data_IF_334311942956
#
_entry.id   IF_334311942956
#
_cell.length_a   1.000
_cell.length_b   1.000
_cell.length_c   1.000
_cell.angle_alpha   90.00
_cell.angle_beta   90.00
_cell.angle_gamma   90.00
#
_symmetry.space_group_name_H-M   'P 1'
#
loop_
_entity.id
_entity.type
_entity.pdbx_description
1 polymer ?
#
# COMPACT_ATOMS: atom_id res chain seq x y z
N UNK A 1 -5.22 -22.04 -1.86
CA UNK A 1 -5.32 -21.45 -0.28
C UNK A 1 -5.35 -22.55 0.28
N UNK A 2 -4.22 -22.75 0.24
CA UNK A 2 -4.31 -24.65 0.98
C UNK A 2 -4.27 -24.25 2.34
N UNK A 3 -3.93 -23.93 3.44
CA UNK A 3 -3.19 -23.62 4.02
C UNK A 3 -4.47 -22.42 4.86
N UNK A 4 -5.62 -22.62 4.30
CA UNK A 4 -6.92 -21.52 5.17
C UNK A 4 -7.45 -22.48 6.36
N UNK A 5 -7.38 -21.22 7.27
CA UNK A 5 -8.52 -21.07 8.20
C UNK A 5 -7.22 -22.23 8.84
N UNK A 6 -5.74 -21.88 9.22
CA UNK A 6 -5.00 -23.26 9.93
C UNK A 6 -5.05 -24.28 9.43
N UNK A 7 -5.52 -24.79 7.90
CA UNK A 7 -5.09 -25.98 7.33
C UNK A 7 -3.71 -26.29 7.59
N UNK A 8 -3.77 -28.10 8.17
CA UNK A 8 -2.59 -28.41 8.14
C UNK A 8 -2.10 -28.56 9.67
N UNK A 9 -1.21 -29.63 9.66
CA UNK A 9 0.07 -29.60 10.97
C UNK A 9 0.79 -28.10 11.22
N UNK A 10 0.21 -28.13 12.87
CA UNK A 10 1.18 -27.16 12.89
C UNK A 10 2.73 -27.35 12.95
N UNK A 11 3.46 -28.27 12.88
CA UNK A 11 4.51 -28.54 12.58
C UNK A 11 5.11 -27.97 11.30
N UNK A 12 4.05 -27.97 9.97
CA UNK A 12 4.20 -27.77 9.17
C UNK A 12 4.40 -26.07 9.07
N UNK A 13 3.04 -25.52 9.49
CA UNK A 13 2.65 -23.99 9.68
C UNK A 13 3.70 -23.52 10.31
N UNK A 14 4.24 -23.86 11.16
CA UNK A 14 5.43 -22.90 11.73
C UNK A 14 6.53 -23.19 11.42
N UNK A 15 6.67 -23.38 10.01
CA UNK A 15 8.07 -23.25 9.32
C UNK A 15 7.48 -21.59 8.34
N UNK A 16 6.61 -21.03 8.81
CA UNK A 16 6.54 -20.15 8.28
C UNK A 16 7.88 -18.96 9.08
N UNK A 17 8.08 -18.17 7.89
CA UNK A 17 9.65 -17.64 8.26
C UNK A 17 9.17 -16.33 9.70
N UNK A 18 8.08 -15.85 9.91
CA UNK A 18 7.32 -14.96 10.43
C UNK A 18 7.72 -15.35 12.13
N UNK A 19 8.05 -16.85 12.35
CA UNK A 19 8.16 -17.07 13.76
C UNK A 19 9.38 -17.54 13.82
N UNK A 20 10.40 -16.74 13.54
CA UNK A 20 11.87 -16.56 13.40
C UNK A 20 11.86 -15.75 14.69
N UNK A 21 12.80 -16.33 15.96
CA UNK A 21 13.09 -15.79 16.73
C UNK A 21 11.95 -15.97 17.83
N UNK A 22 11.18 -16.77 17.91
CA UNK A 22 10.10 -17.27 18.56
C UNK A 22 10.06 -18.26 18.96
N UNK A 23 9.60 -18.55 20.76
CA UNK A 23 9.26 -19.61 20.91
C UNK A 23 8.11 -20.54 21.05
N UNK A 24 7.85 -21.42 19.42
CA UNK A 24 6.61 -21.36 19.07
C UNK A 24 6.48 -22.48 19.21
N UNK A 25 6.42 -23.39 19.93
CA UNK A 25 5.97 -24.57 20.44
C UNK A 25 4.83 -24.09 21.13
N UNK A 26 4.83 -23.12 22.01
CA UNK A 26 3.46 -22.90 22.92
C UNK A 26 2.32 -22.45 21.99
N UNK A 27 2.46 -22.20 20.59
CA UNK A 27 1.06 -21.88 19.65
C UNK A 27 0.65 -23.47 18.74
N UNK A 28 1.65 -24.29 19.27
CA UNK A 28 0.85 -25.40 19.00
C UNK A 28 -0.32 -26.48 19.73
N UNK A 29 -1.11 -25.13 20.83
CA UNK A 29 -1.24 -25.73 21.83
C UNK A 29 -2.48 -25.09 21.77
N UNK A 30 -3.77 -25.80 22.09
CA UNK A 30 -5.16 -25.08 21.26
C UNK A 30 -5.13 -24.29 22.26
N UNK A 31 -5.13 -23.82 23.30
CA UNK A 31 -5.35 -22.72 24.32
C UNK A 31 -4.56 -21.35 23.55
N UNK A 32 -3.64 -21.59 23.02
CA UNK A 32 -2.67 -20.64 22.47
C UNK A 32 -2.50 -20.04 20.88
N UNK A 33 -3.79 -21.01 20.37
CA UNK A 33 -3.80 -20.81 18.83
C UNK A 33 -4.49 -19.46 18.97
N UNK A 34 -3.88 -19.04 17.41
CA UNK A 34 -4.03 -17.74 16.74
C UNK A 34 -4.04 -18.50 15.21
N UNK A 35 -4.83 -17.23 14.32
CA UNK A 35 -4.64 -16.89 13.32
C UNK A 35 -4.89 -15.23 12.48
N UNK A 36 -4.60 -15.37 11.75
CA UNK A 36 -4.65 -13.80 11.21
C UNK A 36 -4.67 -13.89 9.46
N UNK A 37 -5.38 -13.12 8.42
CA UNK A 37 -5.58 -12.63 7.07
C UNK A 37 -4.69 -11.62 6.62
N UNK A 38 -4.24 -12.10 6.05
CA UNK A 38 -2.47 -11.35 4.76
C UNK A 38 -3.29 -11.41 3.19
N UNK A 39 -4.10 -10.35 3.33
CA UNK A 39 -4.28 -10.40 1.81
C UNK A 39 -3.48 -9.46 0.99
N UNK A 40 -2.58 -9.96 -0.06
CA UNK A 40 -1.65 -9.07 -0.31
C UNK A 40 -1.59 -9.28 -1.99
N UNK A 41 -1.45 -8.22 -2.75
CA UNK A 41 -0.67 -7.31 -4.01
C UNK A 41 0.46 -7.15 -4.53
N UNK A 42 1.12 -6.65 -5.46
CA UNK A 42 2.03 -5.73 -5.53
C UNK A 42 2.30 -4.65 -4.75
N UNK A 43 3.44 -4.58 -4.83
CA UNK A 43 4.06 -3.30 -3.73
C UNK A 43 4.07 -2.26 -4.33
N UNK A 44 4.02 -1.67 -5.67
CA UNK A 44 4.33 -0.86 -6.32
C UNK A 44 5.24 -0.27 -5.86
N UNK A 45 6.56 -0.40 -5.42
CA UNK A 45 7.73 0.15 -4.85
C UNK A 45 8.89 0.77 -5.07
N UNK A 46 8.78 1.77 -4.29
CA UNK A 46 9.84 2.98 -5.00
C UNK A 46 11.02 2.55 -5.67
N UNK A 47 12.17 1.47 -4.68
CA UNK A 47 12.90 0.96 -5.03
C UNK A 47 12.97 -0.33 -5.22
N UNK A 48 11.94 -0.54 -6.96
CA UNK A 48 11.25 -2.03 -7.31
C UNK A 48 12.73 -3.14 -8.07
N UNK A 49 12.87 -4.26 -6.45
CA UNK A 49 13.63 -5.32 -7.24
C UNK A 49 13.87 -6.01 -8.67
N UNK A 50 12.24 -5.96 -9.26
CA UNK A 50 11.99 -6.67 -10.30
C UNK A 50 12.11 -5.71 -11.48
N UNK A 51 12.47 -4.30 -11.26
CA UNK A 51 12.63 -3.38 -12.01
C UNK A 51 14.50 -3.46 -12.44
N UNK A 52 15.32 -3.25 -11.20
CA UNK A 52 16.33 -3.82 -11.21
C UNK A 52 16.64 -5.67 -11.92
N UNK A 53 16.09 -6.04 -11.65
CA UNK A 53 16.70 -7.59 -12.33
C UNK A 53 16.39 -7.76 -13.59
N UNK A 54 15.04 -7.15 -14.23
CA UNK A 54 14.91 -7.46 -15.49
C UNK A 54 16.52 -6.84 -16.51
N UNK A 55 16.55 -7.89 -17.38
CA UNK A 55 17.56 -7.61 -18.30
C UNK A 55 17.17 -6.96 -19.30
N UNK A 56 16.20 -7.23 -20.19
CA UNK A 56 15.45 -6.30 -21.23
C UNK A 56 15.16 -4.76 -20.78
N UNK A 57 15.05 -4.49 -19.59
CA UNK A 57 14.31 -3.14 -19.32
C UNK A 57 13.27 -3.13 -19.46
N UNK A 58 12.25 -4.47 -19.57
CA UNK A 58 10.66 -4.00 -19.89
C UNK A 58 10.20 -3.86 -18.88
N UNK A 59 10.79 -3.60 -17.77
CA UNK A 59 9.33 -3.64 -16.63
C UNK A 59 9.92 -1.87 -15.93
N UNK A 60 9.00 -1.19 -15.55
CA UNK A 60 9.03 -0.06 -15.22
C UNK A 60 8.07 0.85 -14.41
N UNK A 61 8.30 2.15 -13.86
CA UNK A 61 7.49 2.45 -12.99
C UNK A 61 7.02 4.10 -13.49
N UNK A 62 5.81 3.94 -13.40
CA UNK A 62 4.99 5.05 -14.01
C UNK A 62 5.10 6.61 -13.42
N UNK A 63 5.69 7.61 -13.79
CA UNK A 63 6.11 8.91 -13.62
C UNK A 63 4.92 9.26 -12.93
N UNK A 64 3.68 9.50 -13.51
CA UNK A 64 2.66 10.40 -13.12
C UNK A 64 1.97 10.04 -12.11
N UNK A 65 2.19 8.70 -11.63
CA UNK A 65 0.94 7.95 -10.61
C UNK A 65 2.03 6.56 -9.55
N UNK A 66 3.14 6.32 -9.83
CA UNK A 66 3.98 5.47 -9.50
C UNK A 66 3.53 3.86 -9.74
N UNK A 67 3.06 3.91 -10.78
CA UNK A 67 2.66 2.30 -10.77
C UNK A 67 3.52 1.81 -12.13
N UNK A 68 4.21 0.59 -10.87
CA UNK A 68 4.77 -0.32 -11.44
C UNK A 68 4.17 -1.44 -12.80
N UNK A 69 4.88 -1.59 -14.01
CA UNK A 69 4.04 -2.24 -15.09
C UNK A 69 5.48 -3.29 -15.85
N UNK A 70 4.74 -3.93 -16.48
CA UNK A 70 5.32 -5.05 -17.56
C UNK A 70 5.01 -4.74 -18.63
N UNK A 71 5.81 -4.10 -19.32
CA UNK A 71 5.65 -4.08 -21.20
C UNK A 71 6.01 -5.35 -21.65
N UNK A 72 4.36 -5.69 -22.48
CA UNK A 72 3.93 -7.05 -22.48
C UNK A 72 4.74 -6.75 -24.16
N UNK A 73 4.86 -5.82 -24.75
CA UNK A 73 5.89 -5.90 -26.33
C UNK A 73 7.30 -5.87 -25.97
N UNK A 74 7.94 -5.35 -24.95
CA UNK A 74 9.58 -5.46 -24.95
C UNK A 74 9.75 -6.66 -23.85
N UNK A 75 9.13 -7.34 -22.60
CA UNK A 75 9.27 -8.28 -22.35
C UNK A 75 9.78 -9.16 -23.17
N UNK A 76 10.54 -10.15 -22.73
CA UNK A 76 11.49 -11.40 -23.61
C UNK A 76 11.67 -12.79 -23.07
N UNK A 77 10.90 -12.54 -21.62
CA UNK A 77 10.32 -14.05 -20.84
C UNK A 77 11.83 -14.34 -20.42
N UNK A 78 12.74 -13.68 -19.75
CA UNK A 78 13.58 -13.67 -19.05
C UNK A 78 13.61 -14.72 -17.63
N UNK A 79 12.28 -14.08 -17.22
CA UNK A 79 11.98 -14.82 -15.95
C UNK A 79 12.74 -14.34 -15.02
N UNK A 80 13.80 -13.50 -14.91
CA UNK A 80 14.46 -12.99 -13.32
C UNK A 80 14.01 -12.06 -12.67
N UNK A 81 12.67 -11.33 -13.43
CA UNK A 81 11.94 -10.72 -12.83
C UNK A 81 11.19 -11.12 -11.31
N UNK A 82 10.68 -12.51 -11.86
CA UNK A 82 9.98 -13.71 -10.90
C UNK A 82 10.48 -13.99 -9.42
N UNK A 83 11.91 -14.55 -9.79
CA UNK A 83 12.81 -14.69 -8.72
C UNK A 83 13.26 -13.46 -7.52
N UNK A 84 13.58 -12.37 -8.43
CA UNK A 84 14.00 -10.51 -8.33
C UNK A 84 13.00 -10.19 -7.44
N UNK A 85 11.45 -10.26 -7.60
CA UNK A 85 10.69 -9.55 -6.72
C UNK A 85 10.56 -10.80 -5.65
N UNK A 86 11.08 -10.03 -4.09
CA UNK A 86 11.09 -10.55 -3.03
C UNK A 86 10.12 -10.81 -2.88
N UNK A 87 8.34 -10.48 -2.97
CA UNK A 87 7.07 -10.85 -2.60
C UNK A 87 6.38 -12.00 -3.13
N UNK A 88 7.14 -12.08 -4.30
CA UNK A 88 6.39 -12.93 -5.33
C UNK A 88 5.36 -12.66 -6.44
N UNK A 89 5.15 -11.32 -6.47
CA UNK A 89 3.88 -10.60 -7.03
C UNK A 89 3.85 -10.85 -8.39
N UNK A 90 5.28 -11.05 -9.56
CA UNK A 90 5.19 -11.19 -10.42
C UNK A 90 5.04 -12.98 -10.75
N UNK A 91 3.64 -12.97 -11.85
CA UNK A 91 3.64 -14.48 -12.30
C UNK A 91 4.09 -15.21 -13.62
N UNK A 92 4.81 -15.67 -14.09
CA UNK A 92 4.85 -16.21 -15.39
C UNK A 92 3.53 -16.66 -15.96
N UNK A 93 3.56 -16.21 -17.08
CA UNK A 93 2.09 -16.71 -18.11
C UNK A 93 3.03 -17.67 -19.07
N UNK A 94 2.84 -19.06 -18.46
CA UNK A 94 3.89 -20.38 -19.61
C UNK A 94 3.00 -20.51 -20.75
N UNK A 95 1.80 -19.56 -21.23
CA UNK A 95 1.31 -19.48 -22.73
C UNK A 95 2.19 -18.33 -23.88
N UNK A 96 1.96 -17.23 -22.76
CA UNK A 96 2.47 -16.16 -23.45
C UNK A 96 3.79 -16.09 -23.93
N UNK A 97 4.44 -16.62 -22.80
CA UNK A 97 5.87 -16.68 -22.86
C UNK A 97 6.58 -15.60 -21.97
N UNK A 98 5.61 -14.84 -21.38
CA UNK A 98 6.06 -13.41 -20.90
C UNK A 98 5.77 -13.08 -19.04
N UNK A 99 6.02 -12.13 -18.40
CA UNK A 99 6.19 -12.27 -17.14
C UNK A 99 4.47 -11.41 -16.93
N UNK A 100 4.10 -11.33 -15.93
CA UNK A 100 2.36 -9.98 -15.82
C UNK A 100 2.37 -10.17 -14.26
N UNK A 101 1.72 -9.42 -13.59
CA UNK A 101 1.68 -8.82 -12.14
C UNK A 101 0.19 -8.31 -12.40
N UNK A 102 0.66 -7.88 -11.12
CA UNK A 102 -0.81 -6.94 -10.82
C UNK A 102 -0.73 -5.26 -11.49
N UNK A 103 -1.24 -4.96 -12.15
CA UNK A 103 -0.63 -3.57 -12.77
C UNK A 103 -1.90 -2.47 -12.09
N UNK A 104 -2.04 -2.39 -11.25
CA UNK A 104 -2.90 -1.77 -10.08
C UNK A 104 -3.96 -0.98 -10.37
N UNK A 105 -4.95 -1.90 -11.54
CA UNK A 105 -5.97 -1.34 -12.06
C UNK A 105 -5.61 0.28 -12.56
N UNK A 106 -4.41 0.08 -13.30
CA UNK A 106 -4.28 1.58 -13.80
C UNK A 106 -5.48 1.96 -14.65
N UNK A 107 -5.97 1.61 -15.64
CA UNK A 107 -6.92 2.24 -16.19
C UNK A 107 -8.74 3.03 -15.44
N UNK A 108 -8.52 1.90 -14.43
CA UNK A 108 -9.34 2.88 -13.37
C UNK A 108 -8.72 3.99 -12.61
N UNK A 109 -7.89 4.10 -12.12
CA UNK A 109 -6.85 4.76 -11.25
C UNK A 109 -6.70 6.27 -12.46
N UNK A 110 -6.22 5.63 -13.77
CA UNK A 110 -6.33 6.64 -14.18
C UNK A 110 -7.41 7.77 -14.57
N UNK A 111 -8.89 7.61 -14.57
CA UNK A 111 -9.95 7.99 -14.20
C UNK A 111 -10.54 8.09 -12.89
N UNK A 112 -9.62 8.43 -11.54
CA UNK A 112 -10.00 8.23 -10.41
C UNK A 112 -10.87 7.74 -9.30
N UNK A 113 -11.17 6.19 -10.54
CA UNK A 113 -12.07 5.07 -9.73
C UNK A 113 -10.98 4.15 -8.86
N UNK A 114 -11.39 4.03 -7.88
CA UNK A 114 -10.59 2.67 -7.16
C UNK A 114 -9.68 1.26 -7.75
N UNK A 115 -9.26 0.56 -7.66
CA UNK A 115 -8.73 -0.64 -8.02
C UNK A 115 -9.84 -1.54 -7.45
N UNK A 116 -10.19 -2.86 -8.59
CA UNK A 116 -11.17 -3.66 -8.06
C UNK A 116 -11.17 -4.41 -6.91
N UNK A 117 -10.11 -4.86 -6.38
CA UNK A 117 -9.98 -5.30 -5.04
C UNK A 117 -9.76 -4.35 -3.87
N UNK A 118 -9.67 -3.14 -4.16
CA UNK A 118 -10.33 -2.34 -2.97
C UNK A 118 -11.72 -1.82 -2.93
N UNK A 119 -12.48 -1.37 -4.12
CA UNK A 119 -13.22 -0.96 -4.09
C UNK A 119 -14.58 -2.46 -3.51
N UNK A 120 -14.26 -3.32 -4.35
CA UNK A 120 -15.10 -5.22 -3.82
C UNK A 120 -14.50 -5.43 -2.61
N UNK A 121 -13.57 -4.77 -1.26
CA UNK A 121 -13.79 -5.20 -0.43
C UNK A 121 -14.55 -5.33 0.49
N UNK A 122 -14.95 -6.35 0.93
CA UNK A 122 -16.69 -6.52 1.65
C UNK A 122 -15.76 -6.10 3.26
N UNK A 123 -14.70 -6.62 3.41
CA UNK A 123 -13.95 -5.89 4.96
C UNK A 123 -13.73 -4.37 5.06
N UNK A 124 -14.44 -4.05 4.27
CA UNK A 124 -13.89 -2.24 4.14
C UNK A 124 -12.38 -1.78 4.42
N UNK A 125 -11.54 -2.48 4.76
CA UNK A 125 -9.82 -2.53 5.26
C UNK A 125 -8.80 -1.71 4.19
N UNK A 126 -9.78 -1.62 2.82
CA UNK A 126 -8.54 -0.77 1.75
C UNK A 126 -8.63 0.10 1.85
N UNK A 127 -7.80 1.25 1.92
CA UNK A 127 -7.68 2.98 1.40
C UNK A 127 -6.42 2.99 0.45
N UNK A 128 -7.05 4.30 -0.37
CA UNK A 128 -6.39 4.59 -1.61
C UNK A 128 -6.34 5.42 -1.19
N UNK A 129 -4.84 6.69 -1.29
CA UNK A 129 -5.15 8.27 -0.61
C UNK A 129 -3.06 8.33 -1.76
N UNK A 130 -2.78 9.31 -2.09
CA UNK A 130 -1.64 10.15 -2.72
C UNK A 130 -0.76 9.82 -1.48
N UNK A 131 0.47 9.69 -2.29
CA UNK A 131 1.78 9.71 -0.87
C UNK A 131 2.53 10.67 -2.25
N UNK A 132 3.38 11.83 -1.61
CA UNK A 132 4.17 12.70 -2.31
C UNK A 132 5.88 12.19 -1.47
N UNK A 133 6.35 11.95 -2.68
CA UNK A 133 7.96 11.17 -2.44
C UNK A 133 8.80 12.16 -3.23
N UNK A 134 9.87 12.12 -2.16
CA UNK A 134 11.42 12.77 -2.70
C UNK A 134 11.88 11.38 -3.24
N UNK A 135 12.34 11.62 -5.06
CA UNK A 135 12.87 11.10 -5.69
C UNK A 135 14.20 10.56 -5.57
N UNK A 136 14.93 11.47 -5.49
CA UNK A 136 16.47 11.77 -5.19
C UNK A 136 17.18 10.46 -4.29
N UNK A 137 16.52 11.01 -3.16
CA UNK A 137 16.71 10.13 -1.95
C UNK A 137 15.97 8.97 -1.84
N UNK A 138 15.34 8.44 -2.87
CA UNK A 138 15.14 6.40 -3.00
C UNK A 138 16.24 5.45 -2.47
N UNK A 139 17.36 5.79 -2.96
CA UNK A 139 19.01 4.99 -2.79
C UNK A 139 19.25 5.30 -1.60
N UNK A 140 19.39 6.39 -0.58
CA UNK A 140 19.81 7.00 0.33
C UNK A 140 18.70 6.19 1.30
N UNK A 141 17.72 6.05 1.16
CA UNK A 141 16.73 5.07 2.04
C UNK A 141 16.92 3.85 1.93
N UNK A 142 16.92 3.50 0.92
CA UNK A 142 17.03 2.17 0.45
C UNK A 142 17.96 1.41 0.84
N UNK A 143 19.23 2.25 1.35
CA UNK A 143 20.60 1.67 1.54
C UNK A 143 20.95 2.30 2.76
N UNK A 144 20.56 2.23 4.24
CA UNK A 144 20.47 2.68 5.70
C UNK A 144 21.31 1.32 5.69
N UNK A 145 22.01 1.22 6.66
CA UNK A 145 23.14 0.32 7.37
C UNK A 145 22.08 -1.15 7.96
N UNK A 146 21.02 -0.55 8.99
CA UNK A 146 20.54 -1.35 9.73
C UNK A 146 18.86 -1.66 8.88
N UNK A 147 18.63 -2.79 8.63
CA UNK A 147 17.19 -2.62 8.34
C UNK A 147 16.01 -2.94 9.59
N UNK A 148 16.05 -2.23 10.49
CA UNK A 148 15.31 -1.81 11.07
C UNK A 148 15.62 -0.41 11.19
N UNK A 149 16.20 0.60 10.29
CA UNK A 149 15.93 1.90 10.24
C UNK A 149 15.08 2.20 8.86
N UNK A 150 15.03 1.21 8.02
CA UNK A 150 13.83 1.14 6.90
C UNK A 150 12.75 1.38 6.70
N UNK A 151 11.93 1.63 7.98
CA UNK A 151 10.88 1.97 8.00
C UNK A 151 10.76 3.25 8.14
N UNK A 152 11.78 4.14 8.66
CA UNK A 152 11.98 5.43 8.84
C UNK A 152 12.49 6.04 8.02
N UNK A 153 13.16 5.47 7.65
CA UNK A 153 14.06 5.92 6.31
C UNK A 153 13.09 6.00 4.94
N UNK A 154 11.99 5.46 5.00
CA UNK A 154 11.39 5.19 3.96
C UNK A 154 10.01 6.59 4.46
N UNK A 155 9.53 6.57 5.52
CA UNK A 155 9.00 7.68 6.35
C UNK A 155 9.21 9.25 5.97
N UNK A 156 10.90 9.18 5.93
CA UNK A 156 11.48 10.15 6.00
C UNK A 156 11.49 10.72 4.39
N UNK A 157 11.32 10.23 3.34
CA UNK A 157 11.29 10.69 1.85
C UNK A 157 9.68 10.82 1.54
N UNK A 158 8.93 10.77 2.27
CA UNK A 158 7.43 10.94 2.28
C UNK A 158 7.51 12.67 2.88
N UNK A 159 6.55 13.16 2.13
CA UNK A 159 6.52 14.79 1.94
C UNK A 159 5.38 15.00 2.08
N UNK A 160 5.47 16.13 3.09
CA UNK A 160 4.00 16.76 3.65
C UNK A 160 3.18 17.88 2.80
N UNK A 161 2.19 17.14 2.25
CA UNK A 161 1.41 17.82 1.05
C UNK A 161 0.85 19.67 1.95
N UNK A 162 0.81 19.93 2.99
CA UNK A 162 0.80 21.21 3.46
C UNK A 162 1.67 21.83 3.42
N UNK A 163 2.92 21.23 3.46
CA UNK A 163 3.96 22.52 3.50
C UNK A 163 4.32 23.21 2.17
N UNK A 164 4.23 24.45 2.54
CA UNK A 164 5.00 25.67 1.58
C UNK A 164 5.68 25.51 0.64
N UNK A 165 6.67 25.04 1.17
CA UNK A 165 8.17 24.69 0.39
C UNK A 165 8.03 22.94 -0.41
N UNK A 166 6.97 22.27 -0.41
CA UNK A 166 6.88 21.19 -0.74
C UNK A 166 5.76 21.08 -1.71
N UNK A 167 4.37 22.20 -1.55
CA UNK A 167 3.82 22.47 -2.89
C UNK A 167 4.72 23.82 -3.68
N UNK A 168 5.69 24.56 -3.28
CA UNK A 168 6.46 25.17 -4.45
C UNK A 168 7.18 23.73 -5.28
N UNK A 169 7.87 23.19 -4.71
CA UNK A 169 8.79 22.22 -5.13
C UNK A 169 7.73 21.19 -6.51
N UNK A 170 6.60 20.85 -5.83
CA UNK A 170 5.75 19.94 -6.55
C UNK A 170 5.21 20.64 -7.52
N UNK A 171 4.83 22.13 -7.45
CA UNK A 171 4.55 22.88 -8.96
C UNK A 171 5.65 22.87 -9.82
N UNK A 172 7.18 23.38 -9.44
CA UNK A 172 8.19 23.13 -10.42
C UNK A 172 8.26 21.61 -11.05
N UNK A 173 7.98 20.43 -10.23
CA UNK A 173 7.93 19.31 -11.14
C UNK A 173 7.02 19.15 -11.66
N UNK A 174 5.66 19.43 -12.11
CA UNK A 174 4.72 19.57 -12.77
C UNK A 174 3.68 19.03 -11.95
N UNK A 175 3.44 18.58 -11.11
CA UNK A 175 2.61 17.91 -10.39
C UNK A 175 0.82 18.79 -10.21
N UNK A 176 0.35 18.06 -10.71
CA UNK A 176 -1.11 18.64 -10.92
C UNK A 176 -1.93 19.21 -9.65
N UNK A 177 -2.52 20.24 -9.63
CA UNK A 177 -3.18 20.88 -8.19
C UNK A 177 -4.20 19.79 -7.72
N UNK A 178 -4.87 18.77 -8.65
CA UNK A 178 -5.82 17.93 -8.02
C UNK A 178 -5.18 16.60 -7.24
N UNK A 179 -3.80 16.62 -7.58
CA UNK A 179 -2.82 15.55 -6.79
C UNK A 179 -2.33 16.43 -6.00
N UNK A 180 -2.02 17.61 -5.66
CA UNK A 180 -2.07 17.93 -4.24
C UNK A 180 -3.13 17.74 -3.73
N UNK A 181 -4.39 18.18 -3.81
CA UNK A 181 -5.51 18.16 -2.86
C UNK A 181 -5.79 16.57 -2.65
N UNK A 182 -5.78 16.16 -3.51
CA UNK A 182 -5.69 14.72 -2.60
C UNK A 182 -4.55 14.25 -2.07
N UNK A 183 -3.59 14.63 -2.20
CA UNK A 183 -2.27 14.38 -1.10
C UNK A 183 -2.96 15.10 0.37
N UNK A 184 -3.59 16.22 -0.22
CA UNK A 184 -3.68 16.55 1.42
C UNK A 184 -5.08 16.24 2.02
N UNK A 185 -5.99 15.29 1.60
CA UNK A 185 -6.62 14.50 1.70
C UNK A 185 -6.96 12.99 2.04
N UNK A 186 -4.85 12.67 1.81
CA UNK A 186 -4.73 11.17 1.90
C UNK A 186 -5.17 10.35 3.30
N UNK A 187 -5.95 9.78 3.06
CA UNK A 187 -6.46 8.80 4.45
C UNK A 187 -5.02 7.59 4.26
N UNK A 188 -3.76 6.98 3.73
CA UNK A 188 -3.01 6.77 3.56
C UNK A 188 -1.88 7.90 4.14
N UNK A 189 -1.84 8.77 4.35
CA UNK A 189 -0.93 10.14 4.73
C UNK A 189 -1.04 9.93 5.91
N UNK A 190 -2.93 9.91 6.29
CA UNK A 190 -2.85 9.75 7.97
C UNK A 190 -2.68 8.76 8.87
N UNK A 191 -2.67 7.45 7.88
CA UNK A 191 -2.79 6.31 8.26
C UNK A 191 -1.04 6.03 8.91
N UNK A 192 0.17 6.72 7.71
CA UNK A 192 1.39 5.99 7.82
C UNK A 192 1.85 7.27 8.19
N UNK A 193 1.42 8.55 8.04
CA UNK A 193 2.65 9.31 8.61
C UNK A 193 2.41 10.06 9.52
N UNK A 194 0.99 10.85 10.13
CA UNK A 194 0.35 11.20 10.82
C UNK A 194 -0.23 10.40 12.48
N UNK A 195 -0.62 9.16 11.96
CA UNK A 195 -1.83 8.45 13.20
C UNK A 195 -0.17 7.08 13.04
N UNK A 196 1.06 6.98 12.58
CA UNK A 196 1.88 5.78 12.44
C UNK A 196 0.83 4.67 13.44
N UNK A 197 -0.07 4.47 12.38
CA UNK A 197 -1.03 2.92 12.40
C UNK A 197 -0.57 2.04 11.36
N UNK A 198 -0.14 2.75 10.10
CA UNK A 198 0.19 1.57 9.16
C UNK A 198 1.53 1.30 8.80
N UNK A 199 1.76 0.22 8.71
CA UNK A 199 3.75 -0.51 8.52
C UNK A 199 3.34 -0.98 7.59
N UNK A 200 5.25 -0.69 6.52
CA UNK A 200 5.37 -1.52 5.27
C UNK A 200 5.59 -2.88 5.47
N UNK A 201 5.13 -3.61 4.86
CA UNK A 201 5.21 -5.15 4.35
C UNK A 201 6.61 -5.23 4.23
N UNK A 202 7.20 -6.19 5.15
CA UNK A 202 8.71 -6.92 5.20
C UNK A 202 9.56 -5.54 4.58
N UNK A 203 9.48 -4.34 4.90
CA UNK A 203 10.72 -3.20 4.67
C UNK A 203 12.11 -3.94 4.39
N UNK A 204 12.42 -4.53 5.26
CA UNK A 204 14.04 -5.38 4.72
C UNK A 204 14.06 -6.11 3.41
N UNK A 205 13.63 -5.98 2.66
CA UNK A 205 13.46 -6.54 1.58
C UNK A 205 13.92 -5.01 0.68
N UNK A 206 14.08 -3.81 1.32
CA UNK A 206 15.15 -2.79 0.86
C UNK A 206 14.23 -2.22 -0.53
N UNK A 207 13.05 -2.53 -0.86
CA UNK A 207 12.27 -2.36 -1.91
C UNK A 207 11.34 -0.64 -1.81
N UNK A 208 11.49 -0.32 -0.45
CA UNK A 208 10.08 0.65 -0.13
C UNK A 208 9.27 0.22 -0.74
N UNK A 209 8.37 -0.60 -0.03
CA UNK A 209 7.14 -1.00 -0.62
C UNK A 209 6.03 0.18 -0.34
N UNK A 210 4.99 0.09 -1.31
CA UNK A 210 4.20 1.34 -1.63
C UNK A 210 2.59 0.85 -0.57
N UNK A 211 2.41 -0.86 -0.49
CA UNK A 211 1.42 -1.09 0.73
C UNK A 211 1.54 -1.02 1.62
N UNK A 212 1.21 -0.44 2.89
CA UNK A 212 1.12 -0.69 4.10
C UNK A 212 -0.21 -1.35 4.60
N UNK A 213 0.21 -1.99 5.64
CA UNK A 213 -0.62 -2.58 6.73
C UNK A 213 -0.75 -2.13 8.06
N UNK A 214 -2.14 -2.02 8.63
CA UNK A 214 -2.05 -1.97 10.02
C UNK A 214 -2.52 -3.26 10.57
N UNK A 215 -1.39 -3.67 11.76
CA UNK A 215 -1.35 -4.87 12.18
C UNK A 215 -2.53 -4.95 13.04
N UNK A 216 -3.45 -6.25 13.20
CA UNK A 216 -4.46 -7.10 13.38
C UNK A 216 -4.59 -6.19 15.06
N UNK A 217 -5.35 -6.01 16.12
CA UNK A 217 -6.02 -6.53 17.48
C UNK A 217 -6.02 -8.05 17.46
N UNK A 218 -6.01 -8.81 18.26
CA UNK A 218 -6.26 -10.26 18.51
C UNK A 218 -7.29 -10.24 20.22
N UNK A 219 -7.95 -10.99 20.46
CA UNK A 219 -8.08 -11.39 21.59
C UNK A 219 -7.44 -11.33 22.65
N UNK A 220 -7.79 -10.89 23.75
CA UNK A 220 -6.64 -10.99 25.25
C UNK A 220 -6.91 -12.81 25.67
N UNK A 221 -5.45 -13.17 25.82
CA UNK A 221 -5.26 -14.56 26.35
C UNK A 221 -6.45 -14.84 27.62
N UNK A 222 -6.66 -16.40 27.49
CA UNK A 222 -7.82 -16.87 28.44
C UNK A 222 -7.18 -15.95 30.06
N UNK A 223 -6.57 -16.63 30.08
CA UNK A 223 -5.45 -16.06 31.57
C UNK A 223 -6.21 -14.10 31.94
N UNK A 224 -6.47 -13.80 30.96
CA UNK A 224 -6.96 -12.12 31.64
C UNK A 224 -8.22 -11.98 31.74
N UNK A 225 -9.10 -13.22 30.96
CA UNK A 225 -10.33 -13.47 31.06
C UNK A 225 -10.56 -14.15 32.61
N UNK A 226 -10.04 -14.36 33.34
CA UNK A 226 -10.28 -14.47 34.37
C UNK A 226 -10.27 -14.24 35.75
N UNK A 227 -10.23 -12.36 35.79
CA UNK A 227 -10.42 -11.01 36.25
C UNK A 227 -9.13 -10.75 36.43
N UNK A 228 -7.64 -10.49 35.63
CA UNK A 228 -7.05 -10.10 35.72
C UNK A 228 -6.45 -9.32 34.56
N UNK A 229 -7.17 -8.73 33.80
CA UNK A 229 -6.57 -7.83 32.65
C UNK A 229 -5.80 -6.62 33.03
N UNK A 230 -4.25 -6.98 32.73
CA UNK A 230 -3.50 -6.33 33.02
C UNK A 230 -3.63 -4.63 32.53
N UNK A 231 -3.74 -3.67 33.01
CA UNK A 231 -3.82 -2.40 32.05
C UNK A 231 -2.68 -2.19 32.39
N UNK A 232 -2.05 -1.39 31.01
CA UNK A 232 -1.21 0.02 30.60
C UNK A 232 -1.58 0.48 31.14
N UNK A 233 -1.92 1.76 31.75
CA UNK A 233 -2.59 2.54 32.56
C UNK A 233 -4.21 2.59 32.04
N UNK A 234 -4.13 3.07 31.20
CA UNK A 234 -5.71 2.94 30.89
C UNK A 234 -6.49 2.11 29.47
N UNK A 235 -5.71 2.00 29.06
CA UNK A 235 -5.57 0.63 27.71
C UNK A 235 -5.06 -1.03 28.04
N UNK A 236 -5.83 -1.83 27.62
CA UNK A 236 -5.35 -3.55 27.76
C UNK A 236 -3.83 -3.49 27.22
N UNK A 237 -3.31 -4.27 27.94
CA UNK A 237 -1.68 -4.53 27.90
C UNK A 237 -1.75 -5.48 26.22
N UNK A 238 -0.75 -4.47 25.51
CA UNK A 238 -0.67 -5.21 24.03
C UNK A 238 0.03 -6.13 24.18
N UNK A 239 1.10 -6.38 24.89
CA UNK A 239 1.41 -8.01 25.48
C UNK A 239 0.60 -8.81 25.69
N UNK A 240 -0.10 -9.02 26.01
CA UNK A 240 -1.54 -9.75 26.39
C UNK A 240 -2.14 -10.51 25.14
N UNK A 241 -2.09 -9.91 23.96
CA UNK A 241 -2.36 -10.28 23.00
C UNK A 241 -2.49 -11.34 22.67
N UNK A 242 -3.39 -12.50 21.77
CA UNK A 242 -3.00 -13.41 21.39
C UNK A 242 -1.41 -13.79 20.40
N UNK A 243 -2.08 -12.86 19.66
CA UNK A 243 -0.82 -12.79 18.04
C UNK A 243 0.44 -11.65 19.19
N UNK A 244 1.39 -12.66 18.69
CA UNK A 244 2.83 -12.65 19.41
C UNK A 244 3.49 -11.33 18.46
N UNK A 245 3.42 -10.36 19.23
CA UNK A 245 3.99 -8.75 18.81
C UNK A 245 5.33 -9.18 17.67
N UNK A 246 6.24 -10.08 18.49
CA UNK A 246 7.29 -10.14 17.25
C UNK A 246 6.67 -10.74 16.30
N UNK A 247 5.90 -11.77 16.19
CA UNK A 247 5.58 -12.21 14.64
C UNK A 247 5.06 -10.94 14.13
N UNK A 248 4.09 -10.26 14.76
CA UNK A 248 3.68 -9.04 13.41
C UNK A 248 4.96 -8.18 13.51
N UNK A 249 5.93 -8.23 13.97
CA UNK A 249 7.32 -7.34 13.82
C UNK A 249 8.36 -8.09 13.09
N UNK A 250 8.31 -9.06 12.70
CA UNK A 250 9.30 -9.80 11.71
C UNK A 250 8.26 -9.41 10.32
N UNK A 251 7.15 -9.40 10.04
CA UNK A 251 6.12 -8.92 9.02
C UNK A 251 6.53 -7.83 8.80
N UNK A 252 6.51 -6.67 9.50
CA UNK A 252 6.61 -5.26 9.32
C UNK A 252 6.65 -4.54 9.45
N UNK A 253 7.74 -4.79 10.80
CA UNK A 253 9.23 -3.76 10.68
C UNK A 253 10.51 -4.21 11.00
N UNK A 254 10.81 -5.39 10.83
CA UNK A 254 12.31 -6.08 10.36
C UNK A 254 12.53 -6.55 11.64
N UNK A 255 11.31 -7.06 12.49
CA UNK A 255 11.52 -7.67 13.77
C UNK A 255 11.75 -6.24 14.95
N UNK A 256 11.39 -5.14 14.53
CA UNK A 256 11.06 -4.19 15.22
C UNK A 256 10.36 -3.97 16.20
N UNK A 257 9.54 -4.37 17.37
CA UNK A 257 8.78 -4.61 18.28
C UNK A 257 7.51 -3.05 18.49
N UNK A 258 8.76 -1.91 18.41
CA UNK A 258 8.26 -0.88 18.92
C UNK A 258 7.44 -0.29 17.82
N UNK A 259 7.45 -0.22 16.70
CA UNK A 259 6.23 0.66 15.85
C UNK A 259 5.04 -0.11 16.02
N UNK A 260 5.28 -1.29 16.09
CA UNK A 260 3.78 -2.14 16.01
C UNK A 260 3.13 -2.24 17.66
N UNK A 261 3.70 -2.18 18.68
CA UNK A 261 3.31 -1.87 19.86
C UNK A 261 2.46 -0.42 19.86
N UNK A 262 3.35 0.47 19.30
CA UNK A 262 2.18 1.85 19.41
C UNK A 262 1.15 2.13 18.21
N UNK A 263 1.46 1.28 17.02
CA UNK A 263 0.15 1.56 16.30
C UNK A 263 -1.08 0.88 16.77
N UNK A 264 -0.39 -0.62 18.02
CA UNK A 264 -1.74 -1.23 18.23
C UNK A 264 -2.59 -0.89 19.48
N UNK A 265 -1.42 -0.12 20.34
CA UNK A 265 -1.72 0.84 21.33
C UNK A 265 -2.78 2.42 21.00
N UNK A 266 -2.85 2.80 19.93
CA UNK A 266 -3.15 3.86 19.28
C UNK A 266 -4.64 3.37 19.01
N UNK A 267 -4.43 2.17 18.40
CA UNK A 267 -6.03 1.52 18.27
C UNK A 267 -6.54 1.31 19.14
N UNK A 268 -5.99 0.92 20.29
CA UNK A 268 -6.97 0.78 21.73
C UNK A 268 -7.11 1.98 22.39
N UNK A 269 -6.06 2.85 22.43
CA UNK A 269 -6.79 4.05 22.75
C UNK A 269 -7.63 4.73 22.21
N UNK A 270 -8.36 4.40 20.93
CA UNK A 270 -9.23 5.11 19.63
C UNK A 270 -10.05 4.17 20.22
N UNK A 271 -10.70 3.01 20.97
CA UNK A 271 -11.72 2.11 21.56
C UNK A 271 -11.89 2.61 22.72
N UNK A 272 -10.80 2.96 23.57
CA UNK A 272 -11.23 3.02 24.67
C UNK A 272 -11.70 4.41 24.99
N UNK A 273 -11.43 5.63 23.98
CA UNK A 273 -11.92 7.07 24.04
C UNK A 273 -13.25 6.76 23.58
N UNK A 274 -13.64 5.88 22.37
CA UNK A 274 -14.76 6.02 21.73
C UNK A 274 -15.73 5.62 22.76
N UNK A 275 -15.55 4.57 23.44
CA UNK A 275 -16.43 3.80 24.70
C UNK A 275 -16.54 4.35 25.41
N UNK A 276 -15.44 5.33 25.96
CA UNK A 276 -16.07 5.85 26.97
C UNK A 276 -17.18 7.25 26.50
N UNK A 277 -16.74 7.76 26.10
CA UNK A 277 -17.76 9.20 25.12
C UNK A 277 -19.42 8.36 24.72
N UNK A 278 -19.32 7.31 24.33
CA UNK A 278 -20.32 6.72 23.96
C UNK A 278 -21.35 5.69 24.75
N UNK A 279 -20.28 4.83 25.80
CA UNK A 279 -21.58 4.39 26.84
C UNK A 279 -21.43 5.08 27.67
N UNK A 280 -20.62 5.67 28.28
CA UNK A 280 -20.53 6.23 29.80
C UNK A 280 -20.60 7.31 30.13
N UNK A 281 -20.71 8.51 28.53
CA UNK A 281 -20.97 9.65 28.35
C UNK A 281 -19.84 10.53 29.16
N UNK A 282 -18.37 10.31 29.16
CA UNK A 282 -17.33 11.26 29.65
C UNK A 282 -16.27 10.23 28.43
N UNK A 283 -15.81 11.28 27.79
CA UNK A 283 -14.88 11.06 27.10
C UNK A 283 -13.43 10.63 27.68
N UNK A 284 -12.62 9.47 27.68
CA UNK A 284 -11.20 8.93 28.76
C UNK A 284 -10.26 10.08 27.98
N UNK A 285 -10.17 11.42 27.88
CA UNK A 285 -8.91 11.58 27.28
C UNK A 285 -7.81 11.00 27.70
N UNK A 286 -7.72 10.40 29.29
CA UNK A 286 -6.19 9.92 29.42
C UNK A 286 -5.88 8.93 28.82
N UNK A 287 -6.33 7.84 28.29
CA UNK A 287 -6.04 6.92 27.37
C UNK A 287 -5.53 7.56 26.18
N UNK A 288 -5.94 8.31 25.46
CA UNK A 288 -5.43 9.36 23.98
C UNK A 288 -4.31 10.22 24.49
N UNK A 289 -4.02 10.52 25.63
CA UNK A 289 -3.14 11.57 26.50
C UNK A 289 -1.76 10.24 26.53
N UNK A 290 -1.84 9.62 26.67
CA UNK A 290 -0.66 8.34 26.79
C UNK A 290 -0.31 7.78 25.50
N UNK A 291 -1.13 7.42 24.43
CA UNK A 291 -0.44 7.52 23.15
C UNK A 291 -0.36 9.08 22.38
N UNK A 292 0.03 9.95 23.21
CA UNK A 292 0.23 10.62 22.56
C UNK A 292 -0.98 11.51 21.48
N UNK A 293 -1.81 11.48 21.04
CA UNK A 293 -3.18 11.49 20.26
C UNK A 293 -3.56 13.04 20.52
N UNK A 294 -4.28 13.65 19.64
CA UNK A 294 -5.05 14.94 20.20
C UNK A 294 -6.86 14.01 19.83
N UNK A 295 -7.41 15.02 20.42
CA UNK A 295 -8.96 14.54 20.28
C UNK A 295 -9.51 14.80 18.81
N UNK A 296 -8.74 15.29 17.89
CA UNK A 296 -9.09 15.36 16.88
C UNK A 296 -8.69 14.33 15.81
N UNK A 297 -7.70 14.27 16.07
CA UNK A 297 -6.73 12.80 15.68
C UNK A 297 -7.52 11.42 15.75
N UNK A 298 -7.89 11.37 16.79
CA UNK A 298 -8.83 10.52 17.62
C UNK A 298 -10.03 10.19 16.84
N UNK A 299 -10.43 11.12 16.82
CA UNK A 299 -12.37 11.45 16.02
C UNK A 299 -11.99 11.11 14.35
N UNK A 300 -11.16 11.86 14.17
CA UNK A 300 -10.46 11.71 12.33
C UNK A 300 -10.50 9.80 12.37
N UNK A 301 -9.29 9.58 13.26
CA UNK A 301 -9.34 8.06 12.65
C UNK A 301 -10.48 6.92 13.43
N UNK A 302 -11.51 7.48 14.02
CA UNK A 302 -12.68 6.74 14.02
C UNK A 302 -13.37 7.34 12.72
N UNK A 303 -13.41 8.17 12.13
CA UNK A 303 -14.24 8.57 10.92
C UNK A 303 -14.13 7.51 9.93
N UNK A 304 -12.37 7.89 9.73
CA UNK A 304 -11.91 7.34 8.50
C UNK A 304 -11.75 5.62 8.59
N UNK A 305 -11.55 4.77 10.05
CA UNK A 305 -11.21 3.37 10.20
C UNK A 305 -12.86 2.74 10.88
N UNK A 306 -13.71 3.61 11.18
CA UNK A 306 -14.66 2.83 11.75
C UNK A 306 -15.83 3.25 11.22
N UNK A 307 -16.45 4.46 10.42
CA UNK A 307 -17.37 4.70 9.81
C UNK A 307 -17.04 4.01 8.18
N UNK A 308 -15.77 4.46 7.98
CA UNK A 308 -14.75 4.62 6.48
C UNK A 308 -16.07 4.47 5.55
N UNK A 309 -16.57 5.76 5.06
CA UNK A 309 -16.72 6.28 4.16
C UNK A 309 -16.29 5.99 2.85
N UNK A 310 -17.09 5.85 1.86
CA UNK A 310 -16.95 5.52 0.46
C UNK A 310 -15.49 6.30 -0.15
N UNK A 311 -15.79 7.85 0.17
CA UNK A 311 -15.09 9.07 0.03
C UNK A 311 -13.74 9.05 0.60
N UNK A 312 -13.87 8.99 2.32
CA UNK A 312 -12.89 8.73 2.73
C UNK A 312 -11.62 7.90 2.92
N UNK A 313 -12.40 6.70 2.43
CA UNK A 313 -11.38 6.01 2.05
C UNK A 313 -10.74 5.48 0.86
N UNK A 314 -11.43 6.51 -0.35
CA UNK A 314 -10.39 6.25 -2.07
C UNK A 314 -10.53 7.74 -2.21
N UNK A 315 -9.68 8.49 -1.89
CA UNK A 315 -9.01 9.90 -2.93
C UNK A 315 -8.16 9.46 -3.51
N UNK A 316 -8.68 9.35 -5.01
CA UNK A 316 -7.87 8.93 -5.87
C UNK A 316 -8.06 10.25 -7.19
N UNK A 317 -7.03 10.99 -7.62
CA UNK A 317 -7.02 12.28 -8.37
C UNK A 317 -7.37 11.39 -9.56
N UNK A 318 -7.70 12.13 -10.43
CA UNK A 318 -7.63 11.59 -11.90
C UNK A 318 -6.51 11.52 -12.60
N UNK A 319 -6.14 10.93 -13.78
CA UNK A 319 -4.48 11.45 -14.70
C UNK A 319 -4.55 11.80 -15.46
N UNK A 320 -4.11 13.06 -15.65
CA UNK A 320 -4.20 13.66 -16.70
C UNK A 320 -2.86 13.28 -18.36
N UNK A 321 -3.80 11.88 -19.13
CA UNK A 321 -3.70 11.81 -19.70
C UNK A 321 -3.24 13.10 -20.89
N UNK A 322 -4.35 14.05 -20.95
CA UNK A 322 -4.24 14.83 -21.91
C UNK A 322 -2.67 15.85 -22.33
N UNK A 323 -2.10 15.39 -21.28
CA UNK A 323 -0.44 15.74 -20.99
C UNK A 323 0.51 15.37 -21.80
N UNK A 324 0.17 14.09 -22.14
CA UNK A 324 1.18 13.18 -22.70
C UNK A 324 0.83 12.63 -24.46
N UNK A 325 -0.83 12.83 -24.16
CA UNK A 325 -1.28 12.54 -25.52
C UNK A 325 -1.89 13.93 -26.49
N UNK A 326 -2.34 13.22 -27.84
CA UNK A 326 -3.52 14.18 -28.18
C UNK A 326 -4.56 13.24 -27.73
N UNK A 327 -5.43 13.88 -26.76
CA UNK A 327 -6.88 13.05 -25.83
C UNK A 327 -8.20 13.46 -27.32
N UNK A 328 -7.91 14.73 -27.85
CA UNK A 328 -9.25 15.07 -28.80
C UNK A 328 -8.98 13.86 -30.21
N UNK A 329 -7.58 13.03 -30.46
CA UNK A 329 -7.79 12.33 -31.11
C UNK A 329 -7.86 11.08 -30.86
N UNK A 330 -7.20 10.61 -29.51
CA UNK A 330 -7.73 9.22 -29.07
C UNK A 330 -8.70 9.14 -28.72
N UNK A 331 -9.54 10.13 -28.25
CA UNK A 331 -11.18 10.07 -28.07
C UNK A 331 -11.76 9.63 -29.35
N UNK A 332 -11.90 10.28 -30.24
CA UNK A 332 -11.84 9.96 -31.37
C UNK A 332 -11.89 8.79 -32.20
N UNK A 333 -10.86 8.20 -32.21
CA UNK A 333 -10.35 6.28 -32.64
C UNK A 333 -10.08 5.33 -31.90
N UNK A 334 -9.54 5.83 -30.53
CA UNK A 334 -9.73 4.63 -29.75
C UNK A 334 -10.91 3.48 -29.33
N UNK A 335 -9.87 2.11 -29.69
CA UNK A 335 -11.06 1.15 -29.45
C UNK A 335 -11.24 0.27 -31.08
N UNK A 336 -11.12 1.47 -31.89
CA UNK A 336 -11.22 0.25 -33.17
C UNK A 336 -9.95 -0.41 -33.64
N UNK A 337 -10.08 -1.67 -32.76
CA UNK A 337 -8.34 -2.25 -33.26
C UNK A 337 -8.61 -3.19 -34.75
N UNK A 338 -8.99 -2.62 -35.58
CA UNK A 338 -8.57 -2.73 -36.67
C UNK A 338 -7.16 -3.55 -37.75
N UNK A 339 -6.24 -3.05 -36.71
CA UNK A 339 -5.26 -3.18 -36.67
C UNK A 339 -3.97 -2.72 -35.39
N UNK A 340 -2.44 -2.41 -35.43
CA UNK A 340 -2.33 -1.41 -34.73
C UNK A 340 -2.37 -0.18 -34.17
N UNK A 341 -3.55 0.54 -34.38
CA UNK A 341 -4.35 1.53 -34.38
C UNK A 341 -4.24 2.33 -32.88
N UNK A 342 -3.74 1.44 -31.72
CA UNK A 342 -3.75 2.54 -31.03
C UNK A 342 -2.34 2.20 -30.07
N UNK A 343 -1.36 0.86 -30.87
CA UNK A 343 -0.12 1.18 -30.27
C UNK A 343 0.74 1.45 -31.92
N UNK A 344 0.67 3.03 -32.15
CA UNK A 344 1.73 3.01 -33.22
C UNK A 344 3.28 3.22 -32.84
N UNK A 345 4.34 2.69 -33.01
CA UNK A 345 5.63 2.80 -33.20
C UNK A 345 6.15 4.73 -32.82
N UNK A 346 7.25 5.09 -32.54
CA UNK A 346 7.63 6.46 -32.36
C UNK A 346 7.96 6.52 -33.99
N UNK A 347 8.40 6.20 -35.06
CA UNK A 347 8.56 6.36 -36.44
C UNK A 347 7.56 6.51 -37.19
N UNK A 348 7.09 7.73 -38.08
CA UNK A 348 5.99 7.86 -39.40
C UNK A 348 5.96 6.71 -40.19
N UNK A 349 7.32 5.66 -40.46
CA UNK A 349 7.36 4.55 -41.50
C UNK A 349 6.79 3.40 -41.00
N UNK A 350 6.52 3.29 -41.41
CA UNK A 350 5.44 1.52 -41.20
C UNK A 350 5.99 0.63 -42.68
N UNK A 351 6.16 -0.48 -42.15
CA UNK A 351 6.89 -1.43 -43.48
C UNK A 351 5.59 -2.05 -44.19
N UNK A 352 4.40 -1.57 -43.88
CA UNK A 352 2.83 -1.86 -44.74
C UNK A 352 2.57 -1.00 -45.06
N UNK A 353 3.28 0.60 -45.28
CA UNK A 353 2.93 1.55 -46.02
C UNK A 353 1.48 2.51 -45.38
N UNK A 354 0.75 2.16 -44.17
CA UNK A 354 -0.14 2.47 -43.49
C UNK A 354 0.12 4.30 -42.65
N UNK A 355 -0.80 5.13 -42.75
CA UNK A 355 -0.93 6.28 -42.60
C UNK A 355 -1.28 6.08 -41.79
N UNK A 356 -0.56 6.79 -40.14
CA UNK A 356 -1.22 7.13 -38.91
C UNK A 356 -2.66 7.74 -39.12
N UNK A 357 -3.84 7.07 -38.74
CA UNK A 357 -5.39 7.69 -38.25
C UNK A 357 -5.38 8.56 -37.49
N UNK A 358 -5.49 9.89 -38.01
CA UNK A 358 -5.67 10.97 -37.41
C UNK A 358 -7.16 11.50 -37.35
N UNK A 359 -8.06 11.97 -36.42
CA UNK A 359 -9.15 12.94 -36.60
C UNK A 359 -9.14 13.63 -37.20
N UNK A 360 -9.59 13.78 -37.96
CA UNK A 360 -9.62 15.46 -39.11
C UNK A 360 -10.60 15.81 -38.41
N UNK A 361 -10.39 17.57 -37.98
CA UNK A 361 -11.72 17.62 -37.36
C UNK A 361 -12.15 18.47 -38.75
N UNK A 362 -13.54 18.31 -38.82
CA UNK A 362 -14.22 18.68 -40.40
C UNK A 362 -14.07 20.45 -39.89
N UNK A 363 -13.60 21.52 -40.89
CA UNK A 363 -13.05 23.37 -40.85
C UNK A 363 -14.90 23.31 -40.54
N UNK A 364 -15.31 23.26 -39.66
CA UNK A 364 -16.71 24.42 -39.93
C UNK A 364 -16.67 25.29 -40.86
N UNK A 365 -17.18 25.61 -42.07
CA UNK A 365 -17.41 26.52 -43.03
C UNK A 365 -17.61 27.52 -42.22
N UNK A 366 -17.22 28.91 -42.35
CA UNK A 366 -17.53 29.74 -41.75
C UNK A 366 -18.66 30.48 -42.27
#
# INVERSE_FOLDING_TARGET
>A
NWEEILGGEFSKRSKDKNFDDIQKDIYGQFENTFMMYLPRLCEHCLNPACVASCPSGSIYKREEDGIVLIDQDKCRGWRMCVSGCPYKKIYYNWKSGKAEKCIFCYPRIEAGQPTVCSETCVGRIRYLGVLLYDADRIQEAASVEHDKDLYQAQLDIFLDPNDPKVIAQAQLDGIPDNWMDAARNSPVYKMAVEWKVALPLHPEYRTLPMVWYVPPLSPITAAANAGHVGTNGEIPDVNQLRIPVKYLANLLTAGDTVPVVGALERMLAMRAYQRAKHVDGTPNHAAIDQVKLSVNQVEEMYRVMAIANYEDRFVIPTTHREYAENAFNVRGGCGFSFGNGCSEGVSETSLFGSEKKRTIPIKAGV
#
